data_IF_614537391386
#
_entry.id   IF_614537391386
#
_cell.length_a   1.000
_cell.length_b   1.000
_cell.length_c   1.000
_cell.angle_alpha   90.00
_cell.angle_beta   90.00
_cell.angle_gamma   90.00
#
_symmetry.space_group_name_H-M   'P 1'
#
loop_
_entity.id
_entity.type
_entity.pdbx_description
1 polymer ?
#
# COMPACT_ATOMS: atom_id res chain seq x y z
N UNK A 1 -26.11 33.81 57.65
CA UNK A 1 -27.36 32.31 57.40
C UNK A 1 -26.74 30.98 56.84
N UNK A 2 -26.36 30.30 57.18
CA UNK A 2 -26.50 28.84 56.12
C UNK A 2 -25.56 28.47 55.16
N UNK A 3 -23.81 28.20 55.70
CA UNK A 3 -23.57 26.93 54.82
C UNK A 3 -23.91 26.59 53.67
N UNK A 4 -22.68 25.74 52.91
CA UNK A 4 -21.55 24.85 53.18
C UNK A 4 -20.96 24.17 51.82
N UNK A 5 -19.62 23.99 51.89
CA UNK A 5 -18.81 22.79 51.75
C UNK A 5 -18.38 22.84 49.86
N UNK A 6 -17.56 22.58 49.52
CA UNK A 6 -16.64 22.41 48.15
C UNK A 6 -16.67 21.44 47.46
N UNK A 7 -16.53 21.38 45.84
CA UNK A 7 -16.20 19.99 44.99
C UNK A 7 -15.61 20.64 43.76
N UNK A 8 -14.05 19.95 43.76
CA UNK A 8 -13.18 20.14 42.91
C UNK A 8 -14.01 19.48 41.46
N UNK A 9 -13.02 19.29 40.44
CA UNK A 9 -13.07 18.66 39.61
C UNK A 9 -11.47 18.98 38.57
N UNK A 10 -10.32 18.69 39.33
CA UNK A 10 -9.65 18.28 38.22
C UNK A 10 -9.98 17.50 36.81
N UNK A 11 -10.20 17.64 36.07
CA UNK A 11 -10.83 16.37 34.43
C UNK A 11 -9.92 16.80 33.13
N UNK A 12 -8.39 16.28 33.31
CA UNK A 12 -8.03 15.74 32.64
C UNK A 12 -8.04 16.43 30.99
N UNK A 13 -6.72 16.91 31.47
CA UNK A 13 -5.67 17.37 29.89
C UNK A 13 -5.03 15.85 29.66
N UNK A 14 -5.49 14.54 28.65
CA UNK A 14 -5.90 13.64 28.64
C UNK A 14 -6.49 12.56 27.82
N UNK A 15 -6.54 13.17 26.89
CA UNK A 15 -7.24 12.22 25.79
C UNK A 15 -7.62 12.72 24.25
N UNK A 16 -5.94 12.36 23.62
CA UNK A 16 -5.58 12.40 22.49
C UNK A 16 -5.11 11.40 22.06
N UNK A 17 -5.12 10.63 22.40
CA UNK A 17 -4.51 8.96 21.90
C UNK A 17 -5.99 7.98 21.86
N UNK A 18 -6.45 8.07 20.89
CA UNK A 18 -7.41 7.17 20.24
C UNK A 18 -7.33 7.21 18.97
N UNK A 19 -6.78 6.23 18.25
CA UNK A 19 -7.07 4.69 17.91
C UNK A 19 -6.13 4.22 16.98
N UNK A 20 -4.88 3.26 17.63
CA UNK A 20 -4.31 2.90 16.81
C UNK A 20 -4.86 1.06 16.88
N UNK A 21 -5.66 0.75 17.45
CA UNK A 21 -6.43 -0.59 17.12
C UNK A 21 -7.76 -1.01 16.60
N UNK A 22 -7.38 -1.05 15.25
CA UNK A 22 -8.54 -2.03 14.71
C UNK A 22 -8.67 -3.52 15.27
N UNK A 23 -9.82 -3.62 16.20
CA UNK A 23 -9.68 -4.66 17.00
C UNK A 23 -10.14 -5.83 15.72
N UNK A 24 -9.01 -6.85 16.19
CA UNK A 24 -9.46 -8.46 16.21
C UNK A 24 -10.72 -8.51 16.57
N UNK A 25 -12.09 -9.08 16.05
CA UNK A 25 -13.16 -9.74 16.20
C UNK A 25 -13.57 -10.10 14.93
N UNK A 26 -13.52 -11.56 15.36
CA UNK A 26 -14.58 -12.35 14.81
C UNK A 26 -13.66 -13.16 13.11
N UNK A 27 -14.01 -14.61 13.50
CA UNK A 27 -13.65 -15.34 12.42
C UNK A 27 -13.52 -14.79 10.90
N UNK A 28 -12.29 -13.81 10.44
CA UNK A 28 -12.67 -13.32 8.91
C UNK A 28 -12.64 -14.63 7.90
N UNK A 29 -13.93 -14.50 7.03
CA UNK A 29 -13.86 -15.95 6.72
C UNK A 29 -13.20 -15.54 5.20
N UNK A 30 -12.64 -15.71 4.75
CA UNK A 30 -11.34 -15.45 3.86
C UNK A 30 -12.35 -15.25 2.65
N UNK A 31 -12.10 -14.40 1.38
CA UNK A 31 -12.74 -14.37 0.55
C UNK A 31 -12.13 -14.00 -0.52
N UNK A 32 -12.42 -15.28 -1.88
CA UNK A 32 -11.05 -15.02 -3.23
C UNK A 32 -11.34 -13.92 -4.02
N UNK A 33 -12.50 -13.09 -3.70
CA UNK A 33 -12.46 -12.13 -4.75
C UNK A 33 -11.91 -10.80 -3.48
N UNK A 34 -11.74 -10.81 -2.44
CA UNK A 34 -10.62 -9.75 -2.50
C UNK A 34 -9.34 -9.77 -3.08
N UNK A 35 -8.84 -8.32 -2.76
CA UNK A 35 -8.11 -7.80 -3.23
C UNK A 35 -7.04 -7.19 -2.58
N UNK A 36 -5.39 -7.93 -2.93
CA UNK A 36 -4.58 -7.56 -2.17
C UNK A 36 -3.44 -6.72 -2.97
N UNK A 37 -3.73 -5.35 -2.29
CA UNK A 37 -2.79 -4.01 -2.96
C UNK A 37 -1.53 -3.87 -2.22
N UNK A 38 -0.47 -3.67 -2.82
CA UNK A 38 0.95 -3.04 -2.36
C UNK A 38 1.45 -2.50 -3.36
N UNK A 39 3.12 -1.83 -2.63
CA UNK A 39 3.97 -1.12 -3.14
C UNK A 39 5.11 -0.83 -2.13
N UNK A 40 6.43 -1.48 -3.10
CA UNK A 40 7.52 -1.26 -2.45
C UNK A 40 8.39 -0.41 -2.87
N UNK A 41 9.06 0.56 -2.17
CA UNK A 41 10.42 1.14 -2.30
C UNK A 41 11.64 0.43 -2.50
N UNK A 42 12.56 0.73 -3.42
CA UNK A 42 13.69 0.19 -3.69
C UNK A 42 14.69 0.90 -3.66
N UNK A 43 15.54 0.28 -3.44
CA UNK A 43 17.25 0.64 -3.98
C UNK A 43 17.27 1.63 -4.91
N UNK A 44 16.47 0.89 -6.15
CA UNK A 44 16.56 1.04 -7.80
C UNK A 44 15.58 0.46 -8.73
N UNK A 45 16.21 -0.02 -9.68
CA UNK A 45 15.22 -0.24 -10.29
C UNK A 45 15.88 -2.09 -11.51
N UNK A 46 16.78 -2.27 -11.19
CA UNK A 46 17.43 -3.90 -11.27
C UNK A 46 17.57 -4.64 -9.91
N UNK A 47 16.39 -5.18 -9.44
CA UNK A 47 16.21 -6.80 -8.87
C UNK A 47 18.03 -7.61 -8.88
N UNK A 48 18.83 -7.56 -9.57
CA UNK A 48 20.07 -8.49 -9.91
C UNK A 48 20.98 -7.54 -8.97
N UNK A 49 20.58 -5.82 -8.48
CA UNK A 49 21.41 -5.39 -7.71
C UNK A 49 20.68 -4.70 -6.67
N UNK A 50 19.95 -4.25 -6.65
CA UNK A 50 18.74 -3.39 -5.83
C UNK A 50 18.07 -4.55 -5.04
N UNK A 51 17.91 -3.84 -3.93
CA UNK A 51 17.15 -4.53 -2.87
C UNK A 51 15.70 -3.79 -2.31
N UNK A 52 15.01 -4.80 -1.73
CA UNK A 52 13.49 -3.80 -0.95
C UNK A 52 14.56 -3.51 -0.14
N UNK A 53 13.68 -2.25 0.49
CA UNK A 53 13.05 -1.18 1.47
C UNK A 53 12.54 -0.62 2.40
N UNK A 54 11.30 -0.90 1.62
CA UNK A 54 10.04 -0.53 2.15
C UNK A 54 8.91 -1.36 1.66
N UNK A 55 8.15 -1.71 2.40
CA UNK A 55 6.72 -2.37 2.08
C UNK A 55 5.78 -2.35 2.51
N UNK A 56 4.78 -2.50 2.12
CA UNK A 56 3.09 -1.88 2.48
C UNK A 56 2.24 -2.77 2.18
N UNK A 57 0.85 -3.09 2.62
CA UNK A 57 -0.52 -4.33 2.15
C UNK A 57 -1.20 -3.26 2.18
N UNK A 58 -2.64 -3.16 1.63
CA UNK A 58 -3.95 -2.81 2.17
C UNK A 58 -4.99 -4.20 1.12
N UNK A 59 -5.36 -4.78 1.70
CA UNK A 59 -6.74 -5.16 1.48
C UNK A 59 -7.76 -4.89 1.09
N UNK A 60 -8.33 -5.12 -0.17
CA UNK A 60 -9.89 -4.46 -0.31
C UNK A 60 -10.68 -5.16 -0.52
N UNK A 61 -12.22 -5.31 -0.40
CA UNK A 61 -13.11 -5.96 -1.10
C UNK A 61 -13.20 -6.03 -2.83
N UNK A 62 -13.76 -6.51 -4.01
CA UNK A 62 -13.98 -5.97 -5.14
C UNK A 62 -14.44 -5.05 -5.36
N UNK A 63 -15.21 -4.14 -4.36
CA UNK A 63 -15.75 -2.80 -5.08
C UNK A 63 -14.50 -2.03 -4.10
N UNK A 64 -13.45 -1.86 -3.77
CA UNK A 64 -12.24 -1.52 -3.20
C UNK A 64 -12.26 -0.80 -2.52
N UNK A 65 -13.45 -1.56 -1.55
CA UNK A 65 -13.70 -0.98 -0.08
C UNK A 65 -12.65 -1.31 0.64
N UNK A 66 -11.49 -0.82 1.72
CA UNK A 66 -10.65 -1.00 2.29
C UNK A 66 -11.21 -2.05 3.73
N UNK A 67 -10.21 -3.03 3.65
CA UNK A 67 -10.99 -3.96 5.01
C UNK A 67 -9.85 -3.91 5.71
N UNK A 68 -8.40 -4.10 5.22
CA UNK A 68 -7.17 -4.42 6.32
C UNK A 68 -6.06 -3.51 5.59
N UNK A 69 -5.17 -3.11 6.79
CA UNK A 69 -3.92 -2.37 6.39
C UNK A 69 -2.52 -3.15 6.99
N UNK A 70 -1.74 -3.81 6.34
CA UNK A 70 -0.43 -4.20 7.23
C UNK A 70 0.11 -2.97 8.03
N UNK A 71 1.30 -3.47 8.45
CA UNK A 71 2.32 -2.47 9.04
C UNK A 71 2.55 -1.58 7.92
N UNK A 72 3.97 -0.91 8.07
CA UNK A 72 4.45 -0.49 6.84
C UNK A 72 6.28 -0.47 7.57
N UNK A 73 6.63 -1.67 6.68
CA UNK A 73 7.74 -2.65 6.98
C UNK A 73 9.08 -1.72 6.03
N UNK A 74 9.68 -1.17 7.31
CA UNK A 74 11.34 -0.74 6.39
C UNK A 74 12.23 -2.00 6.95
N UNK A 75 13.03 -2.75 5.70
CA UNK A 75 13.35 -3.53 5.46
C UNK A 75 14.74 -3.25 5.35
N UNK A 76 16.24 -3.97 6.76
CA UNK A 76 17.09 -3.75 6.57
C UNK A 76 17.89 -3.58 5.36
N UNK A 77 19.03 -2.89 4.70
CA UNK A 77 19.97 -2.92 4.06
C UNK A 77 21.59 -2.27 4.52
N UNK A 78 22.34 -2.89 3.90
CA UNK A 78 24.06 -2.14 4.45
C UNK A 78 24.10 -0.66 4.04
N UNK A 79 24.94 -0.19 5.05
CA UNK A 79 25.38 1.39 4.44
C UNK A 79 25.65 0.78 3.03
N UNK A 80 26.73 0.05 2.37
CA UNK A 80 27.37 -0.22 1.22
C UNK A 80 26.63 0.13 0.34
N UNK A 81 25.30 -0.66 0.29
CA UNK A 81 23.77 -0.69 -0.62
C UNK A 81 23.16 0.54 -0.91
N UNK A 82 23.01 1.23 0.82
CA UNK A 82 22.26 2.33 0.54
C UNK A 82 23.26 3.33 -0.13
N UNK A 83 24.45 3.77 0.22
CA UNK A 83 25.35 4.65 -0.11
C UNK A 83 25.69 4.60 -1.99
N UNK A 84 25.39 3.50 -2.36
CA UNK A 84 25.73 3.40 -3.72
C UNK A 84 24.08 3.63 -4.52
N UNK A 85 22.56 4.35 -3.96
CA UNK A 85 21.98 4.30 -5.15
C UNK A 85 22.18 5.49 -5.81
N UNK A 86 21.31 5.31 -6.68
CA UNK A 86 21.08 6.74 -7.40
C UNK A 86 21.00 7.94 -6.95
N UNK A 87 21.36 9.16 -7.65
CA UNK A 87 21.05 10.42 -7.15
C UNK A 87 19.33 10.71 -6.80
N UNK A 88 18.53 10.22 -7.50
CA UNK A 88 17.04 10.34 -7.38
C UNK A 88 16.94 9.55 -5.84
N UNK A 89 17.31 8.17 -6.13
CA UNK A 89 16.90 7.39 -4.73
C UNK A 89 17.19 7.94 -3.66
N UNK A 90 18.33 8.28 -3.63
CA UNK A 90 19.02 8.75 -2.66
C UNK A 90 18.77 10.11 -2.15
N UNK A 91 17.93 11.23 -3.09
CA UNK A 91 17.43 12.12 -2.32
C UNK A 91 15.91 12.08 -2.11
N UNK A 92 15.03 10.94 -2.88
CA UNK A 92 14.11 11.26 -2.26
C UNK A 92 14.05 10.42 -1.15
N UNK A 93 14.40 9.26 -1.10
CA UNK A 93 14.27 7.88 -0.01
C UNK A 93 15.62 8.98 1.32
N UNK A 94 15.88 9.77 1.42
CA UNK A 94 16.48 10.77 2.40
C UNK A 94 15.34 11.42 2.54
N UNK A 95 14.99 12.77 2.00
CA UNK A 95 13.37 13.05 2.35
C UNK A 95 12.43 12.81 2.68
N UNK A 96 11.96 11.61 2.58
CA UNK A 96 10.96 10.92 3.06
C UNK A 96 11.58 10.00 5.01
N UNK A 97 12.40 10.38 4.73
CA UNK A 97 13.46 9.73 5.98
C UNK A 97 13.49 8.23 6.02
N UNK A 98 13.53 7.29 5.00
CA UNK A 98 13.28 6.30 4.78
C UNK A 98 14.58 5.05 4.71
N UNK A 99 15.76 5.70 4.15
CA UNK A 99 16.69 5.66 4.38
C UNK A 99 17.19 5.52 6.18
N UNK A 100 17.00 6.61 6.82
CA UNK A 100 17.72 6.21 8.37
C UNK A 100 16.20 5.25 8.80
N UNK A 101 15.70 5.39 8.28
CA UNK A 101 14.49 3.86 8.96
C UNK A 101 15.20 2.71 8.40
N UNK A 102 15.51 2.19 7.43
CA UNK A 102 16.06 1.50 6.65
C UNK A 102 17.39 0.89 7.82
N UNK A 103 17.91 2.08 7.79
CA UNK A 103 19.73 1.66 8.71
C UNK A 103 19.18 1.09 10.44
N UNK A 104 17.97 1.85 11.04
CA UNK A 104 17.46 1.78 12.06
C UNK A 104 16.43 0.52 12.33
N UNK A 105 16.21 -0.31 11.12
CA UNK A 105 15.35 -1.72 10.87
C UNK A 105 16.37 -2.58 11.37
N UNK A 106 15.64 -3.64 12.32
CA UNK A 106 16.26 -4.72 11.99
C UNK A 106 15.71 -6.06 11.54
N UNK A 107 14.70 -5.67 10.48
CA UNK A 107 13.71 -6.71 9.90
C UNK A 107 14.59 -6.89 8.65
N UNK A 108 14.31 -8.53 8.56
CA UNK A 108 15.01 -9.16 7.23
C UNK A 108 13.90 -9.31 6.49
N UNK A 109 14.43 -9.48 4.56
CA UNK A 109 13.30 -9.69 4.24
C UNK A 109 12.50 -10.90 4.33
N UNK A 110 13.43 -11.68 4.68
CA UNK A 110 12.52 -13.25 5.37
C UNK A 110 11.59 -13.05 6.01
N UNK A 111 11.84 -12.03 7.24
CA UNK A 111 10.70 -11.58 8.62
C UNK A 111 9.42 -10.80 7.96
N UNK A 112 9.69 -9.82 7.11
CA UNK A 112 8.78 -8.99 6.52
C UNK A 112 7.92 -9.92 5.38
N UNK A 113 8.83 -11.05 4.94
CA UNK A 113 7.75 -11.74 3.99
C UNK A 113 6.92 -12.76 4.82
N UNK A 114 7.20 -13.12 5.82
CA UNK A 114 6.57 -14.42 6.59
C UNK A 114 5.37 -13.13 7.25
N UNK A 115 5.70 -11.78 8.42
CA UNK A 115 4.97 -11.24 8.37
C UNK A 115 3.43 -10.71 7.67
N UNK A 116 3.73 -10.17 6.34
CA UNK A 116 2.66 -10.34 5.12
C UNK A 116 2.16 -11.06 4.46
N UNK A 117 2.87 -12.03 4.70
CA UNK A 117 1.78 -14.08 4.08
C UNK A 117 0.97 -14.35 5.38
N UNK A 118 1.44 -13.96 6.49
CA UNK A 118 0.55 -13.82 8.02
C UNK A 118 -0.85 -13.34 7.46
N UNK A 119 -0.45 -11.77 7.45
CA UNK A 119 -1.39 -10.79 7.37
C UNK A 119 -2.09 -11.04 6.18
N UNK A 120 -1.91 -11.67 5.06
CA UNK A 120 -2.49 -12.25 3.67
C UNK A 120 -3.50 -12.95 3.93
N UNK A 121 -3.10 -13.85 4.65
CA UNK A 121 -3.93 -15.35 5.05
C UNK A 121 -4.86 -14.97 5.96
N UNK A 122 -5.03 -14.16 6.48
CA UNK A 122 -6.28 -13.45 7.32
C UNK A 122 -7.35 -13.17 6.85
N UNK A 123 -6.73 -12.81 5.44
CA UNK A 123 -8.31 -12.20 4.33
C UNK A 123 -8.49 -13.08 3.26
N UNK A 124 -7.09 -13.56 2.18
CA UNK A 124 -7.53 -13.99 1.09
C UNK A 124 -6.57 -15.04 0.88
N UNK A 125 -7.77 -16.62 0.33
CA UNK A 125 -7.13 -17.96 0.34
C UNK A 125 -5.77 -17.68 -0.84
N UNK A 126 -4.62 -18.57 -0.41
CA UNK A 126 -3.86 -18.82 -1.82
C UNK A 126 -4.21 -19.26 -2.98
N UNK A 127 -3.30 -18.25 -4.00
CA UNK A 127 -3.25 -18.24 -5.56
C UNK A 127 -4.83 -17.62 -5.89
N UNK A 128 -5.45 -16.75 -4.87
CA UNK A 128 -6.78 -16.15 -5.14
C UNK A 128 -6.48 -14.86 -6.12
N UNK A 129 -5.84 -13.78 -4.92
CA UNK A 129 -5.76 -12.56 -5.58
C UNK A 129 -4.60 -12.11 -6.41
N UNK A 130 -5.08 -11.52 -7.55
CA UNK A 130 -3.51 -10.78 -8.06
C UNK A 130 -3.03 -10.28 -7.14
N UNK A 131 -1.48 -9.26 -8.02
CA UNK A 131 -1.14 -8.90 -7.34
C UNK A 131 -1.31 -7.13 -7.88
N UNK A 132 -1.72 -6.66 -7.19
CA UNK A 132 -2.61 -5.07 -7.40
C UNK A 132 -1.62 -4.06 -7.46
N UNK A 133 -2.16 -3.06 -7.76
CA UNK A 133 -0.77 -1.67 -7.88
C UNK A 133 -0.74 -1.01 -8.76
N UNK A 134 0.14 0.50 -8.56
CA UNK A 134 0.20 0.89 -9.76
C UNK A 134 1.73 0.43 -10.81
N UNK A 135 1.42 0.20 -11.74
CA UNK A 135 3.39 -0.08 -12.18
C UNK A 135 3.85 -1.83 -11.70
N UNK A 136 3.12 -2.74 -10.76
CA UNK A 136 2.83 -3.61 -10.20
C UNK A 136 3.74 -4.93 -10.60
N UNK A 137 4.38 -4.54 -11.82
CA UNK A 137 4.85 -5.89 -12.39
C UNK A 137 6.29 -5.62 -12.14
N UNK A 138 6.94 -4.18 -11.73
CA UNK A 138 8.54 -3.74 -10.69
C UNK A 138 8.31 -4.31 -10.09
N UNK A 139 7.19 -4.11 -8.60
CA UNK A 139 7.69 -5.08 -7.06
C UNK A 139 7.79 -6.22 -7.52
N UNK A 140 7.17 -6.98 -8.76
CA UNK A 140 6.77 -8.35 -8.91
C UNK A 140 8.24 -9.04 -8.97
N UNK A 141 9.31 -8.21 -9.68
CA UNK A 141 10.22 -8.36 -9.94
C UNK A 141 11.30 -9.17 -8.78
N UNK A 142 11.32 -7.98 -7.70
CA UNK A 142 11.61 -7.74 -6.34
C UNK A 142 11.25 -9.13 -5.55
N UNK A 143 9.67 -8.74 -5.75
CA UNK A 143 9.33 -9.97 -4.75
C UNK A 143 9.73 -11.50 -5.31
N UNK A 144 9.69 -11.54 -6.38
CA UNK A 144 9.96 -13.40 -7.19
C UNK A 144 11.44 -13.85 -6.72
N UNK A 145 12.10 -12.48 -6.49
CA UNK A 145 13.70 -12.52 -6.03
C UNK A 145 13.84 -12.83 -4.44
N UNK A 146 13.41 -12.16 -3.65
CA UNK A 146 13.89 -11.27 -2.65
C UNK A 146 12.41 -12.10 -1.62
N UNK A 147 11.25 -12.42 -1.92
CA UNK A 147 9.76 -12.63 -0.82
C UNK A 147 9.65 -13.86 -1.91
N UNK A 148 10.15 -14.91 -2.08
CA UNK A 148 9.03 -15.85 -3.21
C UNK A 148 7.90 -16.73 -2.55
N UNK A 149 8.40 -16.40 -1.52
CA UNK A 149 6.94 -17.63 -0.61
C UNK A 149 5.61 -16.42 -0.99
N UNK A 150 6.27 -15.29 -0.16
CA UNK A 150 4.59 -14.20 -0.95
C UNK A 150 4.38 -14.01 -2.55
N UNK A 151 5.37 -14.05 -2.94
CA UNK A 151 5.07 -13.95 -4.59
C UNK A 151 4.49 -14.83 -5.03
N UNK A 152 4.28 -16.43 -4.63
CA UNK A 152 3.56 -18.03 -4.96
C UNK A 152 2.31 -17.99 -3.75
N UNK A 153 2.26 -17.03 -3.22
CA UNK A 153 0.55 -16.81 -2.32
C UNK A 153 -0.19 -16.13 -3.00
N UNK A 154 0.77 -14.52 -4.15
CA UNK A 154 -0.31 -14.27 -4.85
C UNK A 154 -0.69 -15.25 -6.02
N UNK A 155 -2.13 -15.10 -7.18
CA UNK A 155 -2.13 -15.43 -8.18
C UNK A 155 -1.04 -14.71 -9.37
N UNK A 156 -1.09 -15.92 -10.66
CA UNK A 156 0.08 -15.43 -11.13
C UNK A 156 -0.63 -14.00 -12.47
N UNK A 157 -1.41 -13.58 -12.60
CA UNK A 157 -1.93 -12.18 -13.21
C UNK A 157 -1.74 -10.88 -12.11
N UNK A 158 -1.26 -9.81 -13.17
CA UNK A 158 -1.34 -8.87 -12.29
C UNK A 158 -2.47 -8.05 -12.41
N UNK A 159 -3.32 -6.89 -11.36
CA UNK A 159 -4.16 -5.89 -11.97
C UNK A 159 -3.26 -4.93 -11.66
N UNK A 160 -2.55 -4.53 -13.03
CA UNK A 160 -1.87 -3.12 -12.73
C UNK A 160 -2.98 -2.00 -13.54
N UNK A 161 -2.91 -0.87 -12.25
CA UNK A 161 -3.58 0.54 -12.36
C UNK A 161 -2.98 1.08 -13.53
N UNK A 162 -1.76 0.90 -13.64
CA UNK A 162 -0.97 1.95 -15.07
C UNK A 162 -1.50 1.30 -16.12
N UNK A 163 -2.27 -0.01 -16.60
CA UNK A 163 -2.55 -0.41 -17.81
C UNK A 163 -3.54 0.71 -17.89
N UNK A 164 -4.85 0.68 -16.97
CA UNK A 164 -5.74 1.66 -17.33
C UNK A 164 -5.23 3.19 -17.64
N UNK A 165 -4.07 3.48 -16.96
CA UNK A 165 -3.92 4.74 -17.37
C UNK A 165 -2.94 5.33 -18.43
N UNK A 166 -2.34 4.43 -19.21
CA UNK A 166 -2.56 4.03 -20.57
C UNK A 166 -3.17 4.31 -21.29
N UNK A 167 -3.92 3.16 -21.14
CA UNK A 167 -5.12 3.69 -22.29
C UNK A 167 -5.95 4.49 -22.10
N UNK A 168 -6.27 5.54 -20.68
CA UNK A 168 -7.03 6.25 -20.63
C UNK A 168 -6.47 7.55 -21.60
N UNK A 169 -5.10 7.77 -20.65
CA UNK A 169 -4.12 8.46 -22.18
C UNK A 169 -4.52 8.84 -23.92
N UNK A 170 -4.68 7.59 -24.26
CA UNK A 170 -5.04 7.40 -25.15
C UNK A 170 -6.52 7.25 -25.87
N UNK A 171 -7.15 6.75 -25.14
CA UNK A 171 -8.44 6.79 -25.34
C UNK A 171 -9.79 7.96 -24.76
N UNK A 172 -9.29 7.94 -24.08
CA UNK A 172 -10.07 9.11 -23.03
C UNK A 172 -9.25 10.17 -22.29
N UNK A 173 -8.25 11.04 -22.97
CA UNK A 173 -7.32 11.60 -22.28
C UNK A 173 -7.90 12.57 -21.18
N UNK A 174 -9.50 13.43 -21.28
CA UNK A 174 -10.02 14.62 -20.35
C UNK A 174 -9.60 13.39 -18.90
N UNK A 175 -9.83 12.08 -18.92
CA UNK A 175 -10.15 11.04 -17.62
C UNK A 175 -9.02 10.77 -17.03
N UNK A 176 -7.84 10.73 -17.37
CA UNK A 176 -6.74 10.69 -17.34
C UNK A 176 -6.05 11.72 -16.87
N UNK A 177 -6.19 12.95 -16.92
CA UNK A 177 -5.76 14.28 -16.19
C UNK A 177 -6.87 14.81 -15.27
N UNK A 178 -8.23 14.06 -15.35
CA UNK A 178 -8.71 14.28 -14.15
C UNK A 178 -8.38 13.46 -12.84
N UNK A 179 -7.01 12.38 -13.06
CA UNK A 179 -6.50 11.82 -11.55
C UNK A 179 -5.83 12.86 -10.86
N UNK A 180 -6.44 12.89 -10.04
CA UNK A 180 -5.05 13.89 -8.88
C UNK A 180 -4.10 12.93 -7.79
N UNK A 181 -2.71 12.90 -8.47
CA UNK A 181 -1.82 12.37 -7.19
C UNK A 181 -1.25 13.87 -6.48
N UNK A 182 -0.97 13.23 -5.07
CA UNK A 182 -0.48 13.99 -3.51
C UNK A 182 0.97 14.11 -3.85
N UNK A 183 1.62 12.26 -4.81
CA UNK A 183 3.13 11.81 -4.47
C UNK A 183 4.03 12.15 -3.39
N UNK A 184 3.31 11.58 -2.62
CA UNK A 184 3.91 11.18 -0.85
C UNK A 184 5.31 10.39 -1.08
N UNK A 185 5.77 9.28 -2.14
CA UNK A 185 6.57 8.62 -2.07
C UNK A 185 6.78 8.07 -0.32
N UNK A 186 5.73 6.98 -0.13
CA UNK A 186 5.64 6.20 0.92
C UNK A 186 4.58 5.30 0.38
N UNK A 187 5.14 3.84 0.88
CA UNK A 187 4.35 2.81 0.38
C UNK A 187 2.97 2.63 0.72
N UNK A 188 2.52 2.88 2.06
CA UNK A 188 0.94 3.37 2.25
C UNK A 188 0.15 4.08 1.66
N UNK A 189 0.53 5.28 1.82
CA UNK A 189 -0.34 6.52 0.64
C UNK A 189 0.25 6.08 -1.01
N UNK A 190 0.85 5.84 -1.15
CA UNK A 190 1.32 5.35 -3.04
C UNK A 190 -0.35 4.13 -2.97
N UNK A 191 0.11 3.14 -2.17
CA UNK A 191 -1.34 1.95 -2.48
C UNK A 191 -2.77 2.75 -1.93
N UNK A 192 -2.93 3.99 -1.28
CA UNK A 192 -4.17 4.58 -0.88
C UNK A 192 -4.64 5.28 -2.42
N UNK A 193 -3.60 5.99 -3.37
CA UNK A 193 -3.41 6.67 -4.74
C UNK A 193 -3.95 5.39 -5.84
N UNK A 194 -3.18 4.34 -5.47
CA UNK A 194 -3.52 3.15 -6.83
C UNK A 194 -5.09 3.14 -6.73
N UNK A 195 -5.51 2.97 -5.52
CA UNK A 195 -6.87 2.24 -5.22
C UNK A 195 -7.85 3.62 -5.58
N UNK A 196 -7.50 5.02 -5.41
CA UNK A 196 -8.44 6.04 -5.64
C UNK A 196 -8.02 6.04 -6.82
N UNK A 197 -6.77 6.16 -7.58
CA UNK A 197 -6.67 5.98 -9.13
C UNK A 197 -7.70 4.95 -9.82
N UNK A 198 -7.64 3.69 -9.21
CA UNK A 198 -8.56 2.39 -9.70
C UNK A 198 -10.09 2.60 -9.84
N UNK A 199 -10.46 3.05 -8.56
CA UNK A 199 -12.04 3.39 -8.60
C UNK A 199 -12.50 5.01 -9.67
N UNK A 200 -11.24 5.91 -9.87
CA UNK A 200 -11.42 7.15 -10.55
C UNK A 200 -11.80 6.44 -11.59
N UNK A 201 -11.14 5.55 -12.54
CA UNK A 201 -11.16 4.33 -14.00
C UNK A 201 -12.41 3.52 -14.05
N UNK A 202 -12.67 3.09 -12.65
CA UNK A 202 -14.02 2.63 -12.61
C UNK A 202 -15.63 3.05 -13.11
N UNK A 203 -15.17 4.25 -12.40
CA UNK A 203 -16.47 5.22 -12.60
C UNK A 203 -16.26 5.80 -13.44
N UNK A 204 -15.46 6.31 -14.64
CA UNK A 204 -15.10 7.56 -15.65
C UNK A 204 -14.60 6.69 -16.98
N UNK A 205 -14.10 5.69 -16.93
CA UNK A 205 -13.15 4.74 -18.30
C UNK A 205 -14.33 3.78 -18.36
N UNK A 206 -14.21 2.46 -17.37
CA UNK A 206 -14.70 1.42 -17.47
C UNK A 206 -16.26 1.57 -18.08
N UNK A 207 -17.11 1.75 -16.87
CA UNK A 207 -18.28 2.27 -16.66
C UNK A 207 -18.42 3.24 -17.28
N UNK A 208 -19.20 3.37 -18.29
CA UNK A 208 -19.42 4.18 -19.06
C UNK A 208 -21.18 4.57 -18.83
N UNK A 209 -21.17 5.93 -18.21
CA UNK A 209 -22.81 6.45 -18.15
C UNK A 209 -23.57 6.35 -19.42
N UNK A 210 -24.70 5.32 -19.42
CA UNK A 210 -25.95 5.57 -20.78
C UNK A 210 -25.09 6.62 -21.62
N UNK A 211 -24.66 6.37 -22.62
CA UNK A 211 -25.17 8.00 -23.80
C UNK A 211 -26.33 8.53 -23.72
N UNK A 212 -26.67 9.55 -23.43
CA UNK A 212 -27.70 10.03 -24.19
C UNK A 212 -28.09 10.37 -25.44
N UNK A 213 -28.59 9.14 -25.66
CA UNK A 213 -28.81 9.35 -27.24
C UNK A 213 -29.30 11.00 -27.91
N UNK A 214 -27.92 10.69 -28.91
CA UNK A 214 -28.11 12.12 -29.65
C UNK A 214 -29.42 12.24 -30.79
N UNK A 215 -30.17 12.79 -30.33
CA UNK A 215 -31.46 13.19 -31.04
C UNK A 215 -31.32 13.79 -32.02
#
# INVERSE_FOLDING_TARGET
>A
MVRSRPGGNRRRLGALERDKTLKRKGNTVQDKNNLCWLDMEMTGLNPETDRIIEVAMIITDSDLNVLAQSEVYAVHQSDELLDNMDEWNTATHGRTGLTQRVRESSHTEAEVEQKLLDFMSEWVPGRATPMCGNSIHQDRRFMVKYMPKLENYFHYRNLDVSTLKELAKRWNPPVAKSVVKRGSHKALDDILESIEEMRHYREHFLISAPRAEAQ
#
